data_IF_090592014480
#
_entry.id   IF_090592014480
#
_cell.length_a   1.000
_cell.length_b   1.000
_cell.length_c   1.000
_cell.angle_alpha   90.00
_cell.angle_beta   90.00
_cell.angle_gamma   90.00
#
_symmetry.space_group_name_H-M   'P 1'
#
loop_
_entity.id
_entity.type
_entity.pdbx_description
1 polymer ?
#
# COMPACT_ATOMS: atom_id res chain seq x y z
N UNK A 1 -15.63 -0.60 -65.15
CA UNK A 1 -15.96 -1.64 -64.11
C UNK A 1 -16.03 -1.13 -62.45
N UNK A 2 -16.43 -0.71 -61.93
CA UNK A 2 -16.34 -0.19 -60.32
C UNK A 2 -16.18 -1.08 -59.50
N UNK A 3 -15.16 -0.75 -58.84
CA UNK A 3 -14.57 -1.50 -57.47
C UNK A 3 -15.79 -1.87 -56.51
N UNK A 4 -16.41 -2.81 -55.82
CA UNK A 4 -17.06 -2.70 -55.09
C UNK A 4 -17.00 -2.44 -53.90
N UNK A 5 -17.19 -1.19 -52.87
CA UNK A 5 -17.04 -1.24 -51.50
C UNK A 5 -17.09 -1.99 -50.65
N UNK A 6 -16.05 -2.25 -49.71
CA UNK A 6 -16.13 -3.14 -48.87
C UNK A 6 -16.97 -3.42 -47.57
N UNK A 7 -17.56 -4.84 -47.19
CA UNK A 7 -18.83 -4.53 -46.10
C UNK A 7 -18.66 -3.92 -45.39
N UNK A 8 -18.50 -2.54 -44.55
CA UNK A 8 -18.79 -2.69 -43.31
C UNK A 8 -19.96 -2.69 -42.09
N UNK A 9 -19.06 -3.50 -41.19
CA UNK A 9 -20.16 -3.79 -40.27
C UNK A 9 -20.07 -3.13 -39.18
N UNK A 10 -20.78 -2.93 -38.29
CA UNK A 10 -21.33 -2.09 -37.35
C UNK A 10 -21.08 -2.80 -35.93
N UNK A 11 -20.24 -2.94 -34.85
CA UNK A 11 -20.39 -3.00 -33.95
C UNK A 11 -20.53 -1.78 -32.59
N UNK A 12 -21.53 -1.58 -32.25
CA UNK A 12 -22.08 -0.76 -31.05
C UNK A 12 -21.41 -0.86 -29.97
N UNK A 13 -20.85 -0.68 -29.13
CA UNK A 13 -20.50 -1.00 -27.52
C UNK A 13 -21.42 0.08 -27.14
N UNK A 14 -22.01 -0.74 -25.72
CA UNK A 14 -22.45 -0.07 -24.84
C UNK A 14 -21.02 0.00 -23.50
N UNK A 15 -20.93 1.52 -22.79
CA UNK A 15 -19.99 1.35 -22.04
C UNK A 15 -20.61 0.27 -20.58
N UNK A 16 -19.95 -0.34 -20.08
CA UNK A 16 -19.94 -0.98 -19.28
C UNK A 16 -20.05 0.15 -17.74
N UNK A 17 -21.16 -0.11 -16.49
CA UNK A 17 -20.97 1.08 -15.64
C UNK A 17 -19.65 1.48 -15.11
N UNK A 18 -19.19 2.79 -15.11
CA UNK A 18 -17.91 2.70 -14.16
C UNK A 18 -17.71 4.42 -14.71
N UNK A 19 -17.78 5.25 -15.93
CA UNK A 19 -16.75 6.21 -16.05
C UNK A 19 -17.59 7.88 -16.13
N UNK A 20 -17.42 8.13 -14.99
CA UNK A 20 -18.68 9.69 -14.31
C UNK A 20 -18.51 10.66 -15.63
N UNK A 21 -17.48 10.85 -16.13
CA UNK A 21 -17.37 11.90 -17.11
C UNK A 21 -17.23 11.69 -19.13
N UNK A 22 -17.89 12.23 -19.71
CA UNK A 22 -17.85 12.35 -21.24
C UNK A 22 -18.72 11.47 -22.06
N UNK A 23 -20.09 11.37 -22.47
CA UNK A 23 -20.74 10.92 -23.58
C UNK A 23 -20.10 11.52 -24.72
N UNK A 24 -18.69 11.33 -24.94
CA UNK A 24 -18.05 11.70 -26.68
C UNK A 24 -17.82 10.55 -27.48
N UNK A 25 -18.98 10.23 -28.37
CA UNK A 25 -18.50 9.25 -29.15
C UNK A 25 -17.28 9.61 -29.98
N UNK A 26 -15.99 8.69 -29.80
CA UNK A 26 -14.70 8.42 -30.18
C UNK A 26 -15.36 7.50 -31.47
N UNK A 27 -15.26 8.23 -32.86
CA UNK A 27 -14.76 7.38 -34.20
C UNK A 27 -13.41 7.26 -34.40
N UNK A 28 -13.14 5.93 -33.82
CA UNK A 28 -11.96 5.14 -34.26
C UNK A 28 -11.90 4.48 -35.87
N UNK A 29 -11.50 5.38 -36.75
CA UNK A 29 -11.24 5.15 -37.77
C UNK A 29 -10.05 4.24 -38.05
N UNK A 30 -9.70 3.04 -38.58
CA UNK A 30 -9.12 2.25 -39.24
C UNK A 30 -8.78 2.05 -40.41
N UNK A 31 -7.87 2.81 -40.59
CA UNK A 31 -7.13 2.91 -41.93
C UNK A 31 -6.24 2.09 -41.99
N UNK A 32 -5.96 1.11 -43.47
CA UNK A 32 -4.89 0.26 -43.87
C UNK A 32 -3.57 1.20 -43.90
N UNK A 33 -2.86 0.40 -43.26
CA UNK A 33 -1.38 0.85 -42.58
C UNK A 33 -0.59 0.90 -44.14
N UNK A 34 0.47 1.62 -44.68
CA UNK A 34 0.95 1.93 -45.13
C UNK A 34 2.30 0.65 -45.07
N UNK A 35 2.46 -0.36 -46.27
CA UNK A 35 3.42 -1.21 -46.06
C UNK A 35 5.08 -0.92 -45.53
N UNK A 36 5.72 -1.17 -44.56
CA UNK A 36 6.90 -0.94 -44.11
C UNK A 36 7.31 -0.27 -42.94
N UNK A 37 6.20 -0.03 -42.37
CA UNK A 37 6.29 0.66 -40.60
C UNK A 37 6.17 -0.26 -39.91
N UNK A 38 6.96 -0.90 -38.98
CA UNK A 38 6.99 -2.00 -37.64
C UNK A 38 6.32 -0.43 -36.25
N UNK A 39 5.33 -0.70 -36.19
CA UNK A 39 4.61 0.09 -35.06
C UNK A 39 4.73 -1.21 -34.04
N UNK A 40 5.85 -0.74 -33.14
CA UNK A 40 5.70 -1.82 -31.67
C UNK A 40 4.23 -1.67 -31.27
N UNK A 41 4.11 -2.16 -30.53
CA UNK A 41 2.37 -2.09 -30.12
C UNK A 41 2.79 -1.75 -28.28
N UNK A 42 2.57 -0.57 -28.20
CA UNK A 42 2.46 -0.96 -26.42
C UNK A 42 1.46 -1.96 -25.93
N UNK A 43 2.02 -2.19 -24.92
CA UNK A 43 0.72 -3.38 -24.43
C UNK A 43 -0.07 -2.91 -24.00
N UNK A 44 -1.40 -2.57 -24.83
CA UNK A 44 -2.71 -2.09 -24.41
C UNK A 44 -3.28 -3.29 -25.15
N UNK A 45 -3.75 -4.02 -23.78
CA UNK A 45 -5.05 -5.36 -24.15
C UNK A 45 -5.06 -5.56 -25.59
N UNK A 46 -4.42 -6.39 -25.87
CA UNK A 46 -4.48 -7.39 -27.50
C UNK A 46 -5.45 -8.48 -26.46
N UNK A 47 -6.54 -8.88 -26.97
CA UNK A 47 -7.82 -9.96 -26.59
C UNK A 47 -7.61 -10.72 -28.63
N UNK A 48 -6.84 -11.87 -28.25
CA UNK A 48 -6.49 -12.68 -29.54
C UNK A 48 -6.48 -13.98 -28.96
N UNK A 49 -7.28 -14.94 -29.83
CA UNK A 49 -7.25 -16.16 -28.81
C UNK A 49 -6.19 -17.19 -29.05
N UNK A 50 -5.60 -18.20 -27.83
CA UNK A 50 -4.79 -18.77 -27.44
C UNK A 50 -5.31 -19.51 -26.50
N UNK A 51 -5.20 -20.85 -26.65
CA UNK A 51 -5.49 -22.02 -25.27
C UNK A 51 -4.50 -22.06 -25.42
N UNK A 52 -4.18 -20.94 -24.12
CA UNK A 52 -2.75 -20.93 -23.51
C UNK A 52 -2.89 -19.87 -21.79
N UNK A 53 -4.02 -19.28 -22.13
CA UNK A 53 -4.38 -17.88 -21.12
C UNK A 53 -3.89 -18.22 -19.73
N UNK A 54 -3.09 -19.24 -19.37
CA UNK A 54 -2.43 -18.89 -17.41
C UNK A 54 -1.38 -18.68 -17.55
N UNK A 55 -0.64 -17.76 -18.48
CA UNK A 55 0.59 -17.91 -18.90
C UNK A 55 0.97 -16.04 -18.09
N UNK A 56 -0.07 -15.40 -18.29
CA UNK A 56 -0.26 -13.87 -18.38
C UNK A 56 -0.07 -13.65 -16.84
N UNK A 57 -0.74 -13.97 -16.54
CA UNK A 57 -1.27 -13.95 -14.44
C UNK A 57 -0.11 -14.41 -13.64
N UNK A 58 0.34 -15.49 -14.40
CA UNK A 58 2.08 -16.39 -13.61
C UNK A 58 3.05 -15.27 -13.88
N UNK A 59 2.98 -14.38 -14.84
CA UNK A 59 4.51 -13.88 -14.13
C UNK A 59 4.45 -12.40 -13.49
N UNK A 60 3.19 -12.15 -13.19
CA UNK A 60 2.67 -10.84 -12.01
C UNK A 60 2.79 -11.20 -10.76
N UNK A 61 3.16 -12.48 -10.68
CA UNK A 61 2.62 -13.34 -9.06
C UNK A 61 4.46 -12.70 -8.28
N UNK A 62 5.48 -12.52 -9.29
CA UNK A 62 6.88 -12.89 -8.67
C UNK A 62 7.01 -11.33 -8.77
N UNK A 63 6.30 -10.51 -8.38
CA UNK A 63 6.80 -9.00 -8.13
C UNK A 63 6.03 -8.29 -7.00
N UNK A 64 5.85 -8.93 -6.19
CA UNK A 64 4.75 -8.30 -5.35
C UNK A 64 5.63 -8.44 -4.04
N UNK A 65 6.27 -7.39 -3.23
CA UNK A 65 6.83 -7.09 -2.03
C UNK A 65 5.33 -6.74 -0.72
N UNK A 66 6.61 -7.36 0.33
CA UNK A 66 5.68 -6.34 2.07
C UNK A 66 7.11 -5.93 2.30
N UNK A 67 6.76 -4.79 2.60
CA UNK A 67 7.72 -3.95 3.49
C UNK A 67 7.12 -3.93 5.25
N UNK A 68 8.00 -4.26 5.73
CA UNK A 68 7.86 -4.41 7.78
C UNK A 68 8.54 -2.56 7.88
N UNK A 69 7.71 -1.85 8.35
CA UNK A 69 8.27 -1.01 8.99
C UNK A 69 8.08 -1.51 10.91
N UNK A 70 9.38 -1.20 11.04
CA UNK A 70 9.73 -1.35 12.59
C UNK A 70 9.85 -0.55 13.58
N UNK A 71 9.32 -0.25 14.66
CA UNK A 71 9.03 0.52 15.42
C UNK A 71 9.45 0.44 16.68
N UNK A 72 10.11 1.51 17.74
CA UNK A 72 10.12 1.25 18.75
C UNK A 72 9.83 2.61 19.77
N UNK A 73 9.80 2.65 20.84
CA UNK A 73 9.92 3.32 21.97
C UNK A 73 10.60 3.22 23.17
N UNK A 74 11.51 4.43 23.80
CA UNK A 74 12.71 4.12 24.68
C UNK A 74 13.33 3.48 24.23
N UNK A 75 14.48 3.13 25.18
CA UNK A 75 15.60 2.18 25.78
C UNK A 75 15.25 0.58 25.44
N UNK A 76 14.62 0.55 25.56
CA UNK A 76 14.19 -1.40 26.18
C UNK A 76 13.59 -1.39 25.01
N UNK A 77 14.41 -3.53 24.40
CA UNK A 77 13.87 -4.14 23.28
C UNK A 77 12.21 -4.47 23.28
N UNK A 78 11.40 -4.08 24.41
CA UNK A 78 10.35 -5.10 25.25
C UNK A 78 9.35 -4.13 23.90
N UNK A 79 9.35 -2.74 23.48
CA UNK A 79 8.12 -1.61 23.31
C UNK A 79 8.61 -1.83 21.75
N UNK A 80 8.59 -2.79 20.89
CA UNK A 80 8.52 -2.76 19.54
C UNK A 80 6.83 -2.59 18.97
N UNK A 81 6.71 -2.15 17.63
CA UNK A 81 5.53 -2.11 16.93
C UNK A 81 6.20 -2.66 15.32
N UNK A 82 4.89 -3.15 14.96
CA UNK A 82 5.26 -3.30 13.25
C UNK A 82 4.48 -3.00 12.43
N UNK A 83 4.57 -1.63 11.25
CA UNK A 83 3.28 -2.01 10.18
C UNK A 83 4.13 -2.83 9.29
N UNK A 84 2.56 -2.93 8.29
CA UNK A 84 3.10 -3.50 7.06
C UNK A 84 2.27 -3.15 6.23
N UNK A 85 3.17 -2.83 4.93
CA UNK A 85 3.01 -2.03 3.70
C UNK A 85 2.99 -3.22 2.77
N UNK A 86 1.68 -3.37 1.20
CA UNK A 86 2.28 -4.60 0.61
C UNK A 86 2.60 -3.27 -0.77
N UNK A 87 3.45 -3.51 -1.32
CA UNK A 87 4.00 -2.70 -2.87
C UNK A 87 4.07 -4.13 -3.99
N UNK A 88 3.50 -3.63 -5.27
CA UNK A 88 3.84 -4.07 -6.24
C UNK A 88 5.28 -3.21 -7.06
N UNK A 89 5.70 -4.07 -7.84
CA UNK A 89 6.86 -3.67 -8.42
C UNK A 89 6.38 -3.61 -9.60
N UNK A 90 5.97 -2.61 -10.68
CA UNK A 90 5.70 -2.16 -11.82
C UNK A 90 6.49 -2.59 -12.85
N UNK A 91 7.60 -2.14 -13.07
CA UNK A 91 8.71 -3.33 -14.01
C UNK A 91 8.76 -4.47 -14.38
N UNK A 92 7.95 -5.45 -13.00
CA UNK A 92 7.88 -6.64 -13.21
C UNK A 92 9.56 -7.42 -12.97
N UNK A 93 9.31 -8.32 -12.56
CA UNK A 93 10.89 -9.28 -12.36
C UNK A 93 10.97 -8.87 -10.56
N UNK A 94 12.33 -9.01 -10.39
CA UNK A 94 13.22 -9.09 -9.41
C UNK A 94 13.71 -7.76 -9.33
N UNK A 95 13.28 -6.79 -8.32
CA UNK A 95 13.65 -5.23 -8.24
C UNK A 95 15.20 -5.51 -8.07
N UNK A 96 15.95 -4.47 -8.48
CA UNK A 96 17.53 -3.86 -8.47
C UNK A 96 17.72 -3.51 -6.83
N UNK A 97 18.65 -4.10 -6.09
CA UNK A 97 19.00 -3.59 -4.67
C UNK A 97 18.75 -2.10 -4.49
N UNK A 98 18.79 -1.30 -5.56
CA UNK A 98 18.36 0.25 -5.34
C UNK A 98 17.29 0.87 -5.31
N UNK A 99 16.13 -0.15 -5.83
CA UNK A 99 14.82 0.26 -6.47
C UNK A 99 14.39 0.53 -4.86
N UNK A 100 14.89 0.33 -4.05
CA UNK A 100 13.61 0.06 -2.86
C UNK A 100 13.81 1.29 -1.65
N UNK A 101 15.00 1.78 -1.74
CA UNK A 101 15.31 3.09 -1.50
C UNK A 101 14.58 4.55 -1.26
N UNK A 102 13.98 4.78 -2.58
CA UNK A 102 13.12 5.69 -2.98
C UNK A 102 11.65 5.57 -1.95
N UNK A 103 11.12 3.88 -1.89
CA UNK A 103 10.37 3.38 -0.93
C UNK A 103 10.26 4.21 0.58
N UNK A 104 11.48 3.51 0.94
CA UNK A 104 12.18 3.93 2.19
C UNK A 104 12.29 5.21 2.55
N UNK A 105 13.06 6.19 1.79
CA UNK A 105 12.97 7.48 1.93
C UNK A 105 11.08 8.48 1.86
N UNK A 106 10.50 7.87 1.54
CA UNK A 106 9.15 8.15 1.23
C UNK A 106 8.62 7.84 2.95
N UNK A 107 8.76 6.61 3.80
CA UNK A 107 8.64 6.44 4.76
C UNK A 107 9.43 7.03 6.06
N UNK A 108 10.55 7.77 5.15
CA UNK A 108 11.55 8.27 6.35
C UNK A 108 11.04 9.91 6.56
N UNK A 109 10.38 9.71 5.01
CA UNK A 109 9.70 11.64 5.08
C UNK A 109 8.35 11.71 5.93
N UNK A 110 7.11 10.40 5.66
CA UNK A 110 5.94 10.22 6.36
C UNK A 110 6.35 10.18 7.83
N UNK A 111 7.60 9.62 8.78
CA UNK A 111 7.63 9.78 9.94
C UNK A 111 8.10 11.03 10.54
N UNK A 112 9.04 11.81 9.52
CA UNK A 112 9.55 12.65 10.12
C UNK A 112 8.09 13.65 10.21
N UNK A 113 7.52 13.99 9.34
CA UNK A 113 6.11 14.33 9.15
C UNK A 113 5.35 14.39 10.72
N UNK A 114 4.69 13.03 10.96
CA UNK A 114 4.19 12.50 12.21
C UNK A 114 4.57 12.66 13.18
N UNK A 115 5.88 12.70 13.33
CA UNK A 115 6.73 12.70 14.59
C UNK A 115 6.28 13.74 15.86
N UNK A 116 5.86 14.88 15.29
CA UNK A 116 5.46 15.84 16.40
C UNK A 116 4.20 15.10 17.14
N UNK A 117 3.34 14.50 16.57
CA UNK A 117 1.91 13.63 17.00
C UNK A 117 2.22 12.26 17.38
N UNK A 118 3.76 11.83 17.68
CA UNK A 118 4.24 10.63 18.35
C UNK A 118 4.94 11.17 20.12
N UNK A 119 4.83 9.89 20.62
CA UNK A 119 5.27 9.91 21.85
C UNK A 119 7.13 10.31 21.79
N UNK A 120 7.54 11.02 23.11
CA UNK A 120 9.29 11.39 23.05
C UNK A 120 9.53 10.10 22.47
N UNK A 121 11.03 9.78 22.31
CA UNK A 121 11.38 8.87 21.89
C UNK A 121 11.20 7.18 21.06
N UNK A 122 9.84 7.54 20.57
CA UNK A 122 9.66 6.75 19.16
C UNK A 122 10.30 6.62 18.38
N UNK A 123 10.97 5.78 17.88
CA UNK A 123 11.92 5.22 16.70
C UNK A 123 11.34 4.80 15.60
N UNK A 124 12.10 4.90 14.34
CA UNK A 124 11.71 3.81 12.97
C UNK A 124 13.18 3.11 13.31
N UNK A 125 13.31 1.79 13.34
CA UNK A 125 14.43 0.95 13.72
C UNK A 125 14.82 0.47 12.74
N UNK A 126 14.21 0.26 11.77
CA UNK A 126 14.58 -0.17 9.97
C UNK A 126 13.45 -0.91 9.23
N UNK A 127 13.60 -1.07 7.92
CA UNK A 127 12.37 -1.23 6.85
C UNK A 127 13.20 -2.96 6.83
N UNK A 128 12.05 -3.76 6.70
CA UNK A 128 12.34 -5.21 6.05
C UNK A 128 11.84 -5.63 5.16
N UNK A 129 12.01 -6.06 3.98
CA UNK A 129 11.82 -6.37 3.03
C UNK A 129 11.52 -8.02 2.88
N UNK A 130 10.29 -8.43 2.08
CA UNK A 130 9.53 -9.82 1.94
C UNK A 130 9.23 -10.08 0.82
N UNK A 131 9.57 -11.22 0.16
CA UNK A 131 8.53 -11.41 -1.39
C UNK A 131 7.17 -12.17 -0.77
N UNK A 132 5.77 -12.40 -1.24
CA UNK A 132 4.79 -12.64 -0.79
C UNK A 132 4.97 -14.35 -1.80
N UNK A 133 5.01 -15.02 -0.79
CA UNK A 133 4.50 -16.34 -2.11
C UNK A 133 3.45 -16.72 -2.74
N UNK A 134 3.39 -17.43 -3.83
CA UNK A 134 2.25 -17.61 -4.95
C UNK A 134 1.15 -17.72 -4.66
N UNK A 135 0.77 -18.25 -3.25
CA UNK A 135 -0.57 -18.69 -2.64
C UNK A 135 -1.33 -17.33 -1.94
N UNK A 136 0.07 -16.72 -1.50
CA UNK A 136 -0.37 -15.35 -0.81
C UNK A 136 -0.86 -15.28 0.40
N UNK A 137 -0.46 -16.55 0.95
CA UNK A 137 -0.66 -17.02 2.17
C UNK A 137 -0.11 -16.84 3.22
N UNK A 138 1.04 -16.52 3.06
CA UNK A 138 2.59 -15.83 4.27
C UNK A 138 3.85 -15.38 3.07
N UNK A 139 4.15 -14.47 3.49
CA UNK A 139 5.15 -13.93 2.97
C UNK A 139 6.79 -15.07 3.35
N UNK A 140 7.59 -14.90 2.28
CA UNK A 140 9.03 -15.08 2.70
C UNK A 140 9.87 -14.66 3.44
N UNK A 141 11.14 -15.08 4.10
CA UNK A 141 12.14 -15.26 4.29
C UNK A 141 12.26 -13.32 3.94
N UNK A 142 12.71 -12.66 5.14
CA UNK A 142 13.28 -11.00 4.56
C UNK A 142 14.51 -11.29 4.00
N UNK A 143 14.53 -10.84 2.38
CA UNK A 143 15.63 -10.83 1.67
C UNK A 143 16.62 -9.36 1.84
N UNK A 144 15.76 -8.85 2.43
CA UNK A 144 16.59 -6.94 2.85
C UNK A 144 15.95 -6.38 4.41
N UNK A 145 17.11 -6.12 4.67
CA UNK A 145 16.80 -5.25 5.79
C UNK A 145 17.79 -3.74 5.78
N UNK A 146 16.98 -2.82 5.81
CA UNK A 146 17.76 -1.41 6.07
C UNK A 146 16.90 -0.92 7.33
N UNK A 147 18.57 -0.70 7.88
CA UNK A 147 18.30 0.31 9.30
C UNK A 147 17.96 1.52 9.12
N UNK A 148 17.21 1.52 10.58
CA UNK A 148 17.37 3.58 10.64
C UNK A 148 17.13 3.60 11.92
N UNK A 149 17.64 5.37 11.75
CA UNK A 149 18.40 5.90 13.34
C UNK A 149 17.07 6.83 13.63
N UNK A 150 16.22 6.86 13.28
CA UNK A 150 15.26 8.02 13.00
C UNK A 150 15.01 8.34 14.24
N UNK A 151 15.13 8.73 15.47
CA UNK A 151 14.32 9.13 16.68
C UNK A 151 13.77 10.42 16.39
N UNK A 152 12.44 10.15 16.93
CA UNK A 152 11.47 11.04 17.17
C UNK A 152 12.04 12.34 18.64
N UNK A 153 12.59 12.98 18.43
CA UNK A 153 12.77 14.40 19.46
C UNK A 153 11.33 15.55 19.61
N UNK A 154 10.72 15.35 19.36
CA UNK A 154 9.54 16.40 18.86
C UNK A 154 8.46 15.99 19.53
N UNK A 155 8.51 14.71 20.11
CA UNK A 155 7.01 13.94 20.48
C UNK A 155 7.04 14.88 22.18
N UNK A 156 5.30 14.15 22.06
CA UNK A 156 4.61 14.30 23.47
C UNK A 156 4.58 13.77 24.44
N UNK A 157 3.67 13.47 25.66
CA UNK A 157 3.74 12.45 27.01
C UNK A 157 3.38 11.21 26.48
N UNK A 158 4.00 9.98 26.82
CA UNK A 158 3.80 8.65 26.50
C UNK A 158 2.41 8.38 27.23
N UNK A 159 1.85 7.89 26.20
CA UNK A 159 0.56 7.32 26.13
C UNK A 159 0.64 5.78 26.36
N UNK A 160 -0.42 4.81 27.00
CA UNK A 160 0.00 3.13 27.36
C UNK A 160 -0.41 2.73 25.33
N UNK A 161 0.91 2.12 25.34
CA UNK A 161 1.91 1.55 24.16
C UNK A 161 0.74 0.64 22.87
N UNK A 162 -0.39 0.50 23.80
CA UNK A 162 -1.50 -0.12 22.61
C UNK A 162 -2.46 1.30 21.90
N UNK A 163 -2.01 2.27 21.97
CA UNK A 163 -3.04 3.41 21.55
C UNK A 163 -1.93 3.58 20.27
N UNK A 164 -3.07 3.93 19.01
CA UNK A 164 -2.59 4.26 17.69
C UNK A 164 -3.91 5.29 16.93
N UNK A 165 -3.24 5.38 15.91
CA UNK A 165 -4.22 6.67 14.63
C UNK A 165 -4.52 4.84 14.13
N UNK A 166 -6.01 4.58 13.75
CA UNK A 166 -5.82 3.78 12.10
C UNK A 166 -6.13 4.54 11.33
N UNK A 167 -4.56 4.13 10.25
CA UNK A 167 -5.22 4.41 8.76
C UNK A 167 -5.56 3.91 8.08
N UNK A 168 -6.52 3.62 7.11
CA UNK A 168 -7.30 2.62 6.33
C UNK A 168 -7.03 3.29 4.58
N UNK A 169 -6.16 2.13 4.19
CA UNK A 169 -6.34 2.18 2.82
C UNK A 169 -7.42 1.60 2.06
N UNK A 170 -8.07 2.51 1.12
CA UNK A 170 -8.92 2.48 0.67
C UNK A 170 -8.47 1.86 -1.25
N UNK A 171 -9.29 1.59 -1.07
CA UNK A 171 -9.67 0.39 -2.66
C UNK A 171 -10.75 0.87 -3.32
N UNK A 172 -10.72 0.46 -4.67
CA UNK A 172 -11.83 0.31 -5.57
C UNK A 172 -13.11 -0.73 -4.94
N UNK A 173 -12.72 -1.56 -4.18
CA UNK A 173 -13.51 -2.40 -3.86
C UNK A 173 -13.88 -2.40 -2.02
N UNK A 174 -14.80 -1.90 -2.03
CA UNK A 174 -15.11 -1.23 -0.45
C UNK A 174 -14.64 -2.69 0.64
N UNK A 175 -15.26 -3.65 0.36
CA UNK A 175 -14.99 -4.40 1.45
C UNK A 175 -13.65 -4.82 1.35
N UNK A 176 -12.56 -4.11 0.66
CA UNK A 176 -11.34 -5.27 0.36
C UNK A 176 -10.43 -3.38 0.66
N UNK A 177 -10.66 -2.97 1.33
CA UNK A 177 -9.75 -1.64 2.21
C UNK A 177 -8.59 -2.23 3.24
N UNK A 178 -7.34 -2.01 3.04
CA UNK A 178 -6.24 -2.56 4.04
C UNK A 178 -6.63 -1.32 5.40
N UNK A 179 -5.63 -1.55 6.26
CA UNK A 179 -5.50 -0.59 7.37
C UNK A 179 -4.31 -1.05 7.89
N UNK A 180 -3.44 0.17 8.38
CA UNK A 180 -2.20 -0.23 9.09
C UNK A 180 -2.67 0.96 10.24
N UNK A 181 -1.62 0.85 11.12
CA UNK A 181 -2.03 1.35 12.84
C UNK A 181 -0.55 1.60 12.94
N UNK A 182 -0.54 3.34 13.06
CA UNK A 182 0.66 4.17 13.56
C UNK A 182 0.57 3.84 14.69
N UNK A 183 1.70 3.33 15.35
CA UNK A 183 1.98 3.49 16.58
C UNK A 183 2.07 4.52 18.23
N UNK A 184 1.97 4.22 19.06
CA UNK A 184 2.86 5.34 19.95
C UNK A 184 2.30 6.64 19.64
N UNK A 185 1.08 6.67 19.75
CA UNK A 185 0.32 7.99 19.62
C UNK A 185 0.89 9.03 20.61
N UNK A 186 1.21 10.06 20.93
CA UNK A 186 1.39 10.93 22.17
C UNK A 186 0.12 11.29 22.77
N UNK A 187 -0.31 11.89 23.89
CA UNK A 187 -1.36 12.22 24.33
C UNK A 187 -1.60 13.90 23.80
N UNK A 188 -0.89 14.89 22.98
CA UNK A 188 -1.16 16.24 22.98
C UNK A 188 -1.88 15.63 21.38
N UNK A 189 -1.75 14.56 20.89
CA UNK A 189 -2.18 14.35 19.71
C UNK A 189 -3.98 13.84 19.94
N UNK A 190 -3.94 13.84 20.97
CA UNK A 190 -5.38 13.77 21.51
C UNK A 190 -6.45 15.18 22.13
N UNK A 191 -7.26 15.53 21.03
CA UNK A 191 -7.92 16.90 22.10
C UNK A 191 -8.93 16.66 23.52
N UNK A 192 -9.21 17.58 23.51
CA UNK A 192 -10.10 17.28 24.50
C UNK A 192 -11.40 16.67 25.20
N UNK A 193 -11.76 16.61 23.63
CA UNK A 193 -13.14 15.44 23.67
C UNK A 193 -12.48 13.71 23.49
N UNK A 194 -11.13 13.67 23.60
CA UNK A 194 -10.41 12.00 23.19
C UNK A 194 -10.60 11.57 21.76
N UNK A 195 -10.49 12.62 20.61
CA UNK A 195 -10.44 12.21 19.69
C UNK A 195 -9.27 12.76 19.03
N UNK A 196 -8.60 12.61 17.93
CA UNK A 196 -7.61 13.08 17.24
C UNK A 196 -7.34 14.55 16.94
N UNK A 197 -6.67 15.57 17.03
CA UNK A 197 -6.32 16.91 16.71
C UNK A 197 -6.53 16.77 15.08
N UNK A 198 -7.24 18.05 14.78
CA UNK A 198 -7.08 18.08 13.01
C UNK A 198 -5.79 18.31 12.88
N UNK A 199 -4.61 18.67 13.50
CA UNK A 199 -3.68 18.16 13.02
C UNK A 199 -2.54 17.23 12.79
N UNK A 200 -3.19 16.43 13.77
CA UNK A 200 -2.62 14.97 14.18
C UNK A 200 -3.27 14.03 12.76
N UNK A 201 -4.53 14.34 12.51
CA UNK A 201 -5.43 13.72 11.45
C UNK A 201 -4.63 14.07 9.76
N UNK A 202 -4.87 15.46 9.87
CA UNK A 202 -4.23 15.85 8.46
C UNK A 202 -2.81 15.15 7.94
N UNK A 203 -1.53 15.13 9.34
CA UNK A 203 -0.49 14.89 9.20
C UNK A 203 -0.26 13.40 8.87
N UNK A 204 -1.63 12.46 9.26
CA UNK A 204 -1.16 11.25 9.49
C UNK A 204 -2.26 10.70 7.74
N UNK A 205 -2.91 11.93 7.26
CA UNK A 205 -3.52 11.24 6.03
C UNK A 205 -2.79 11.78 5.02
N UNK A 206 -2.50 13.42 4.68
CA UNK A 206 -1.87 14.10 3.64
C UNK A 206 -0.09 13.37 3.48
N UNK A 207 0.42 12.86 4.52
CA UNK A 207 1.95 12.52 4.32
C UNK A 207 1.72 11.08 4.62
N UNK A 208 0.89 10.53 4.67
CA UNK A 208 0.51 8.79 4.71
C UNK A 208 0.46 9.03 3.31
N UNK A 209 -1.02 9.49 2.31
CA UNK A 209 -1.15 9.44 0.88
C UNK A 209 0.28 9.91 0.57
N UNK A 210 1.09 10.68 0.56
CA UNK A 210 2.39 11.22 0.31
C UNK A 210 3.35 9.68 0.29
N UNK A 211 3.62 8.98 1.40
CA UNK A 211 3.82 8.09 1.16
C UNK A 211 3.73 6.75 0.90
N UNK A 212 2.52 6.56 0.02
CA UNK A 212 1.75 5.41 0.01
C UNK A 212 1.48 5.75 -1.95
N UNK A 213 1.74 7.04 -2.15
CA UNK A 213 1.59 7.43 -3.45
C UNK A 213 2.71 6.53 -4.34
N UNK A 214 2.44 6.12 -5.48
CA UNK A 214 3.35 5.57 -6.92
C UNK A 214 4.66 6.56 -6.68
N UNK A 215 5.71 5.37 -6.58
CA UNK A 215 7.01 6.26 -6.07
C UNK A 215 7.62 5.84 -7.67
N UNK A 216 7.94 6.70 -8.38
CA UNK A 216 9.11 6.75 -9.77
C UNK A 216 8.25 6.05 -10.76
N UNK A 217 6.95 5.62 -10.73
CA UNK A 217 6.53 4.71 -11.64
C UNK A 217 6.96 3.33 -11.31
N UNK A 218 7.60 3.07 -10.57
CA UNK A 218 8.33 2.15 -10.43
C UNK A 218 7.82 1.23 -9.29
N UNK A 219 7.00 1.65 -8.49
CA UNK A 219 6.36 0.98 -6.78
C UNK A 219 5.05 1.67 -6.89
N UNK A 220 4.14 0.62 -6.61
CA UNK A 220 2.64 0.74 -6.42
C UNK A 220 2.22 0.32 -5.02
N UNK A 221 1.96 0.83 -3.96
CA UNK A 221 1.19 1.00 -3.07
C UNK A 221 0.14 -0.10 -3.62
N UNK A 222 -0.35 -1.23 -2.81
CA UNK A 222 -1.81 -2.33 -2.72
C UNK A 222 -1.87 -2.46 -1.65
N UNK A 223 -3.58 -3.21 -1.30
CA UNK A 223 -3.73 -3.76 -0.65
C UNK A 223 -4.16 -5.05 -1.52
N UNK A 224 -3.64 -6.46 0.05
CA UNK A 224 -4.02 -7.75 -1.07
C UNK A 224 -5.10 -8.10 0.04
N UNK A 225 -5.51 -8.71 -0.99
CA UNK A 225 -7.37 -9.65 -0.93
C UNK A 225 -6.88 -11.01 -1.70
N UNK A 226 -6.90 -11.66 -0.23
CA UNK A 226 -6.96 -13.35 -0.74
C UNK A 226 -8.11 -14.11 -1.87
N UNK A 227 -9.75 -13.22 -1.53
CA UNK A 227 -10.61 -13.48 -2.14
C UNK A 227 -10.82 -13.01 -3.53
N UNK A 228 -10.26 -12.59 -4.25
CA UNK A 228 -10.05 -11.82 -5.54
C UNK A 228 -9.13 -11.93 -6.53
N UNK A 229 -9.18 -12.18 -7.76
CA UNK A 229 -8.17 -12.28 -8.85
C UNK A 229 -8.74 -10.87 -9.68
N UNK A 230 -7.45 -9.59 -9.62
CA UNK A 230 -6.42 -10.21 -9.11
C UNK A 230 -6.31 -9.80 -7.97
N UNK A 231 -5.56 -10.47 -7.23
CA UNK A 231 -5.32 -10.40 -5.26
C UNK A 231 -5.03 -8.96 -5.09
N UNK A 232 -4.41 -8.23 -5.83
CA UNK A 232 -4.03 -6.98 -5.25
C UNK A 232 -4.78 -6.05 -6.05
N UNK A 233 -4.52 -4.66 -4.91
CA UNK A 233 -5.85 -3.53 -5.78
C UNK A 233 -4.92 -2.36 -4.65
N UNK A 234 -4.63 -1.53 -6.53
CA UNK A 234 -4.11 -0.13 -5.75
C UNK A 234 -4.76 0.47 -4.67
N UNK A 235 -4.20 1.17 -4.04
CA UNK A 235 -4.53 2.31 -2.94
C UNK A 235 -5.23 3.55 -3.61
N UNK A 236 -6.40 3.30 -3.57
CA UNK A 236 -6.87 5.10 -4.46
C UNK A 236 -7.10 5.83 -3.22
N UNK A 237 -7.38 5.62 -2.02
CA UNK A 237 -7.55 6.99 -0.83
C UNK A 237 -6.68 6.12 0.48
N UNK A 238 -6.53 7.69 1.41
CA UNK A 238 -6.04 7.11 2.69
C UNK A 238 -6.92 7.72 3.36
N UNK A 239 -7.83 7.41 4.35
CA UNK A 239 -8.67 7.77 5.06
C UNK A 239 -7.87 7.36 6.58
N UNK A 240 -7.97 8.57 7.44
CA UNK A 240 -7.72 8.12 9.05
C UNK A 240 -9.09 8.59 9.48
N UNK A 241 -8.60 7.38 10.69
CA UNK A 241 -10.02 7.58 11.85
C UNK A 241 -9.79 8.70 13.11
N UNK A 242 -10.41 9.84 13.12
CA UNK A 242 -10.26 10.74 14.35
C UNK A 242 -10.42 9.78 15.57
N UNK A 243 -10.83 8.60 15.58
CA UNK A 243 -10.79 8.00 17.05
C UNK A 243 -9.68 7.73 17.10
N UNK A 244 -8.71 7.27 18.38
CA UNK A 244 -7.48 6.57 18.60
C UNK A 244 -8.28 5.55 19.04
N UNK A 245 -7.08 4.12 18.22
CA UNK A 245 -7.75 2.85 18.69
C UNK A 245 -6.72 1.78 19.38
N UNK A 246 -7.34 0.96 20.17
CA UNK A 246 -6.31 0.16 21.14
C UNK A 246 -6.15 -1.14 20.40
N UNK A 247 -5.17 -1.41 20.02
CA UNK A 247 -4.28 -2.58 19.73
C UNK A 247 -3.85 -3.55 20.71
N UNK A 248 -5.07 -4.09 20.94
CA UNK A 248 -5.11 -5.24 22.45
C UNK A 248 -3.96 -6.22 22.32
N UNK A 249 -3.21 -6.87 21.59
CA UNK A 249 -2.03 -7.59 21.35
C UNK A 249 -1.05 -7.12 21.41
N UNK A 250 -0.62 -5.64 21.58
CA UNK A 250 0.34 -4.60 21.96
C UNK A 250 0.67 -4.69 23.33
N UNK A 251 0.41 -5.89 24.05
CA UNK A 251 0.87 -5.77 25.45
C UNK A 251 2.69 -5.61 25.55
N UNK A 252 2.70 -4.94 27.20
CA UNK A 252 4.49 -4.97 27.28
C UNK A 252 4.24 -6.34 28.24
N UNK A 253 5.86 -6.84 27.60
CA UNK A 253 6.20 -8.06 28.32
C UNK A 253 6.91 -7.84 29.57
N UNK A 254 6.83 -6.58 29.63
CA UNK A 254 7.58 -6.90 31.35
C UNK A 254 6.25 -6.83 32.53
N UNK A 255 7.06 -6.35 33.74
CA UNK A 255 6.72 -7.92 34.88
C UNK A 255 5.83 -7.37 35.96
N UNK A 256 4.64 -6.56 35.39
CA UNK A 256 3.61 -6.73 36.46
C UNK A 256 2.81 -7.98 36.42
N UNK A 257 2.53 -8.17 35.24
CA UNK A 257 1.40 -9.30 34.67
C UNK A 257 2.13 -10.92 34.91
N UNK A 258 2.04 -10.66 35.99
CA UNK A 258 1.99 -12.86 36.24
C UNK A 258 1.04 -13.35 35.44
N UNK A 259 0.96 -14.15 34.19
CA UNK A 259 0.02 -15.21 33.93
C UNK A 259 -0.32 -15.99 35.28
N UNK A 260 -1.42 -15.61 36.04
CA UNK A 260 -1.85 -16.74 36.71
C UNK A 260 -2.29 -17.71 35.46
N UNK A 261 -1.73 -18.96 35.45
CA UNK A 261 -2.41 -20.23 34.99
C UNK A 261 -4.02 -20.77 35.59
N UNK A 262 -4.64 -20.56 34.91
CA UNK A 262 -5.91 -20.91 35.31
C UNK A 262 -6.32 -22.30 35.92
N UNK A 263 -6.36 -22.47 36.89
CA UNK A 263 -6.42 -23.67 37.79
C UNK A 263 -7.39 -25.01 36.99
N UNK A 264 -6.89 -25.97 36.45
CA UNK A 264 -7.19 -26.84 35.73
C UNK A 264 -8.07 -27.43 36.33
#
# INVERSE_FOLDING_TARGET
MSVPEPDQWWISFYPLLGCPFALEEHELRFGPAPAGNQYTCVPGIGWDGMTGGSWVYAAHMADQFRMVVEWEIGTTSYNSAVTTHDWWYIPGGEPPTNAYEPVEAQFDTFFSAIAPHLAVNTKIVGYRWSRWKDDYSKTEPSFRYASRALVNQFGGSVMPNQVSAAVTEETSVRRRWGRFYVPFICKEAIGAEGRLTQQAVDALGSDGRAAMATIEDTWQHVTISRDLTPHFLPTTFIRVDNVPDIIRRRRLRSSTYRYRQAAL
#
